data_IF_845669206271
#
_entry.id   IF_845669206271
#
_cell.length_a   1.000
_cell.length_b   1.000
_cell.length_c   1.000
_cell.angle_alpha   90.00
_cell.angle_beta   90.00
_cell.angle_gamma   90.00
#
_symmetry.space_group_name_H-M   'P 1'
#
loop_
_entity.id
_entity.type
_entity.pdbx_description
1 polymer ?
#
# COMPACT_ATOMS: atom_id res chain seq x y z
N UNK A 1 8.84 17.32 -2.69
CA UNK A 1 8.56 15.55 -1.56
C UNK A 1 8.09 15.00 -2.90
N UNK A 2 9.60 14.16 -3.25
CA UNK A 2 9.28 13.32 -4.82
C UNK A 2 9.22 12.10 -3.95
N UNK A 3 8.01 11.29 -4.88
CA UNK A 3 7.31 10.05 -5.28
C UNK A 3 8.22 9.92 -6.29
N UNK A 4 9.32 9.21 -6.30
CA UNK A 4 9.97 8.63 -6.81
C UNK A 4 9.73 7.61 -7.99
N UNK A 5 9.25 8.03 -9.01
CA UNK A 5 8.90 7.55 -10.34
C UNK A 5 9.88 7.39 -11.07
N UNK A 6 10.71 6.37 -10.95
CA UNK A 6 12.09 6.18 -11.76
C UNK A 6 11.46 6.54 -13.23
N UNK A 7 11.71 7.51 -13.73
CA UNK A 7 11.63 7.40 -15.42
C UNK A 7 12.48 6.93 -15.98
N UNK A 8 11.97 5.67 -16.76
CA UNK A 8 13.04 5.08 -18.34
C UNK A 8 13.04 5.65 -19.10
N UNK A 9 14.19 6.05 -19.57
CA UNK A 9 14.44 6.64 -20.65
C UNK A 9 14.61 5.24 -21.69
N UNK A 10 14.11 5.37 -22.84
CA UNK A 10 14.69 3.93 -23.83
C UNK A 10 15.56 4.98 -24.68
N UNK A 11 17.07 4.14 -24.96
CA UNK A 11 17.96 4.84 -25.73
C UNK A 11 18.05 3.81 -26.82
N UNK A 12 17.27 3.89 -27.71
CA UNK A 12 17.53 3.76 -29.31
C UNK A 12 19.13 3.95 -29.71
N UNK A 13 19.79 3.00 -30.16
CA UNK A 13 21.22 3.25 -30.79
C UNK A 13 21.25 2.08 -31.86
N UNK A 14 20.67 2.75 -32.95
CA UNK A 14 20.95 2.04 -34.66
C UNK A 14 22.35 2.30 -34.64
N UNK A 15 23.49 1.06 -34.51
CA UNK A 15 24.43 0.93 -35.20
C UNK A 15 24.70 0.51 -36.53
N UNK A 16 24.87 0.93 -37.82
CA UNK A 16 25.23 -0.24 -39.14
C UNK A 16 26.62 0.55 -38.72
N UNK A 17 27.48 -1.11 -39.51
CA UNK A 17 28.54 -1.33 -39.77
C UNK A 17 28.62 -2.25 -40.95
N UNK A 18 29.57 -1.69 -42.12
CA UNK A 18 29.01 -2.29 -43.28
C UNK A 18 30.46 -2.94 -43.05
N UNK A 19 30.58 -4.59 -43.56
CA UNK A 19 31.39 -4.98 -44.53
C UNK A 19 32.98 -5.59 -44.39
N UNK A 20 33.40 -6.61 -44.27
CA UNK A 20 34.09 -7.22 -45.11
C UNK A 20 34.48 -8.76 -45.12
N UNK A 21 34.15 -9.60 -45.88
CA UNK A 21 34.42 -10.89 -46.13
C UNK A 21 35.96 -11.59 -45.96
N UNK A 22 35.89 -12.90 -45.08
CA UNK A 22 36.93 -13.53 -44.93
C UNK A 22 36.18 -15.20 -44.66
N UNK A 23 36.38 -15.34 -45.93
CA UNK A 23 35.71 -17.50 -45.79
C UNK A 23 37.20 -18.16 -44.94
N UNK A 24 36.78 -18.82 -44.16
CA UNK A 24 37.40 -20.07 -43.57
C UNK A 24 36.58 -21.23 -43.05
N UNK A 25 37.30 -22.34 -43.34
CA UNK A 25 36.59 -23.49 -43.10
C UNK A 25 35.54 -23.93 -41.80
N UNK A 26 34.54 -25.20 -41.94
CA UNK A 26 33.97 -25.42 -41.23
C UNK A 26 34.56 -26.54 -40.34
N UNK A 27 34.14 -26.76 -39.41
CA UNK A 27 34.90 -27.58 -38.48
C UNK A 27 34.21 -27.87 -37.17
N UNK A 28 33.26 -28.71 -37.61
CA UNK A 28 32.20 -29.11 -36.35
C UNK A 28 32.23 -29.41 -35.05
N UNK A 29 31.89 -28.70 -33.94
CA UNK A 29 32.04 -29.18 -32.60
C UNK A 29 30.76 -28.76 -32.20
N UNK A 30 29.86 -29.43 -32.49
CA UNK A 30 28.53 -29.13 -31.43
C UNK A 30 28.68 -29.31 -29.97
N UNK A 31 29.86 -28.63 -29.55
CA UNK A 31 29.14 -28.45 -27.66
C UNK A 31 27.94 -28.46 -27.23
N UNK A 32 27.04 -28.91 -26.69
CA UNK A 32 25.78 -28.58 -25.95
C UNK A 32 26.13 -27.44 -25.15
N UNK A 33 26.27 -26.22 -24.77
CA UNK A 33 26.73 -25.95 -23.52
C UNK A 33 25.05 -26.35 -22.38
N UNK A 34 24.89 -27.06 -21.71
CA UNK A 34 24.07 -26.87 -21.13
C UNK A 34 23.05 -25.43 -20.54
N UNK A 35 22.09 -25.54 -20.80
CA UNK A 35 20.72 -23.80 -20.50
C UNK A 35 21.47 -23.84 -19.66
N UNK A 36 22.80 -22.52 -18.91
CA UNK A 36 22.51 -22.43 -17.47
C UNK A 36 20.90 -21.40 -17.47
N UNK A 37 20.17 -22.13 -16.13
CA UNK A 37 19.40 -21.24 -15.35
C UNK A 37 19.91 -20.14 -14.87
N UNK A 38 19.75 -18.92 -15.42
CA UNK A 38 20.36 -17.72 -15.14
C UNK A 38 18.95 -17.29 -14.07
N UNK A 39 19.20 -17.76 -12.96
CA UNK A 39 18.56 -17.20 -12.00
C UNK A 39 18.09 -15.67 -12.40
N UNK A 40 16.89 -15.02 -11.87
CA UNK A 40 16.06 -13.83 -12.72
C UNK A 40 16.96 -12.89 -11.62
N UNK A 41 17.59 -11.88 -12.47
CA UNK A 41 18.74 -10.93 -11.07
C UNK A 41 17.06 -10.58 -9.90
N UNK A 42 18.03 -10.46 -8.83
CA UNK A 42 16.77 -10.11 -7.83
C UNK A 42 16.38 -8.64 -7.94
N UNK A 43 15.06 -8.34 -7.68
CA UNK A 43 15.18 -6.78 -7.46
C UNK A 43 15.48 -6.39 -6.37
N UNK A 44 16.04 -5.40 -6.31
CA UNK A 44 16.45 -4.46 -5.04
C UNK A 44 15.60 -3.61 -4.68
N UNK A 45 15.10 -3.05 -3.60
CA UNK A 45 14.39 -2.14 -3.13
C UNK A 45 15.33 -0.93 -2.59
N UNK A 46 15.11 0.32 -3.10
CA UNK A 46 16.06 1.47 -2.71
C UNK A 46 15.86 2.37 -1.54
N UNK A 47 16.93 2.00 -0.62
CA UNK A 47 17.12 2.71 0.90
C UNK A 47 16.39 3.71 0.99
N UNK A 48 15.43 4.11 1.65
CA UNK A 48 15.39 5.84 1.80
C UNK A 48 15.37 5.84 3.14
N UNK A 49 15.82 6.95 3.52
CA UNK A 49 15.81 7.84 4.91
C UNK A 49 14.80 7.37 5.53
N UNK A 50 14.65 7.30 7.06
CA UNK A 50 13.39 7.33 7.67
C UNK A 50 12.51 6.02 7.30
N UNK A 51 13.29 4.87 6.48
CA UNK A 51 12.61 3.58 6.75
C UNK A 51 13.49 2.60 7.45
N UNK A 52 13.18 1.57 7.61
CA UNK A 52 14.10 -0.35 7.37
C UNK A 52 14.41 -0.28 5.92
N UNK A 53 15.10 -1.60 5.68
CA UNK A 53 15.83 -1.74 4.68
C UNK A 53 14.90 -2.20 4.29
N UNK A 54 13.79 -1.99 3.17
CA UNK A 54 12.54 -2.66 2.60
C UNK A 54 12.79 -4.13 2.04
N UNK A 55 14.30 -4.44 1.94
CA UNK A 55 14.64 -5.77 1.53
C UNK A 55 14.27 -6.77 2.25
N UNK A 56 14.85 -6.42 4.08
CA UNK A 56 14.19 -7.52 4.80
C UNK A 56 12.95 -7.94 5.00
N UNK A 57 12.11 -7.58 4.02
CA UNK A 57 10.83 -7.53 4.59
C UNK A 57 9.56 -8.36 3.26
N UNK A 58 10.83 -8.48 2.26
CA UNK A 58 10.08 -9.10 0.92
C UNK A 58 10.27 -10.85 1.66
N UNK A 59 8.87 -11.66 1.04
CA UNK A 59 8.73 -12.79 1.83
C UNK A 59 9.00 -13.96 0.92
N UNK A 60 10.14 -14.94 1.16
CA UNK A 60 10.77 -15.62 0.35
C UNK A 60 9.59 -16.47 -0.63
N UNK A 61 8.41 -16.61 -0.55
CA UNK A 61 7.62 -17.22 -0.96
C UNK A 61 6.78 -16.46 -2.01
N UNK A 62 7.49 -14.91 -2.41
CA UNK A 62 7.04 -13.95 -3.39
C UNK A 62 8.21 -13.47 -3.72
N UNK A 63 10.02 -13.65 -4.07
CA UNK A 63 10.78 -12.62 -4.26
C UNK A 63 10.77 -12.29 -5.01
N UNK A 64 11.02 -10.95 -5.08
CA UNK A 64 10.95 -9.66 -5.80
C UNK A 64 11.80 -9.59 -7.51
N UNK A 65 11.13 -9.59 -8.41
CA UNK A 65 11.97 -9.17 -10.00
C UNK A 65 11.40 -8.16 -10.56
N UNK A 66 12.13 -7.67 -11.70
CA UNK A 66 12.01 -6.83 -11.95
C UNK A 66 10.82 -6.95 -13.48
N UNK A 67 10.46 -8.25 -13.83
CA UNK A 67 9.22 -8.67 -14.66
C UNK A 67 7.93 -8.55 -13.74
N UNK A 68 8.28 -9.24 -12.74
CA UNK A 68 7.10 -9.52 -11.53
C UNK A 68 6.42 -8.39 -11.35
N UNK A 69 7.52 -7.16 -10.71
CA UNK A 69 6.80 -5.95 -10.46
C UNK A 69 6.02 -5.03 -11.87
N UNK A 70 6.88 -5.21 -12.94
CA UNK A 70 6.33 -4.89 -14.23
C UNK A 70 5.24 -5.25 -14.21
N UNK A 71 4.52 -6.03 -14.40
CA UNK A 71 3.24 -7.29 -14.25
C UNK A 71 2.57 -6.69 -13.20
N UNK A 72 2.92 -6.72 -11.76
CA UNK A 72 2.23 -5.96 -11.09
C UNK A 72 1.42 -4.87 -11.14
N UNK A 73 2.88 -3.85 -11.70
CA UNK A 73 2.02 -2.31 -12.17
C UNK A 73 1.05 -2.43 -12.92
N UNK A 74 1.33 -3.36 -14.30
CA UNK A 74 -0.12 -3.38 -15.45
C UNK A 74 -1.41 -3.81 -14.79
N UNK A 75 -0.85 -4.80 -13.88
CA UNK A 75 -2.32 -5.34 -13.07
C UNK A 75 -2.80 -4.16 -12.62
N UNK A 76 -2.46 -3.46 -11.66
CA UNK A 76 -3.12 -2.59 -10.72
C UNK A 76 -3.64 -1.79 -11.01
N UNK A 77 -3.23 -1.25 -12.72
CA UNK A 77 -3.85 0.18 -13.86
C UNK A 77 -5.05 -0.45 -14.76
N UNK A 78 -5.01 -2.01 -14.36
CA UNK A 78 -5.92 -2.40 -15.61
C UNK A 78 -7.38 -2.55 -15.26
N UNK A 79 -8.68 -1.54 -15.91
CA UNK A 79 -9.46 -1.43 -15.87
C UNK A 79 -10.83 -2.60 -16.45
N UNK A 80 -10.10 -3.68 -17.09
CA UNK A 80 -10.22 -4.91 -17.93
C UNK A 80 -9.96 -5.81 -16.48
N UNK A 81 -9.72 -5.71 -15.37
CA UNK A 81 -9.78 -6.34 -14.12
C UNK A 81 -10.79 -6.25 -13.18
N UNK A 82 -11.82 -6.06 -13.96
CA UNK A 82 -13.24 -5.90 -13.31
C UNK A 82 -14.47 -6.27 -14.11
N UNK A 83 -15.27 -6.71 -13.80
CA UNK A 83 -16.54 -7.51 -14.74
C UNK A 83 -16.72 -6.86 -15.64
N UNK A 84 -16.86 -5.14 -15.66
CA UNK A 84 -17.84 -4.23 -16.42
C UNK A 84 -16.52 -3.58 -17.37
N UNK A 85 -15.36 -3.43 -16.79
CA UNK A 85 -14.06 -2.67 -17.74
C UNK A 85 -13.98 -1.78 -17.19
N UNK A 86 -14.32 -1.32 -15.77
CA UNK A 86 -14.86 -0.10 -15.54
C UNK A 86 -13.91 0.42 -14.54
N UNK A 87 -13.82 -0.96 -13.03
CA UNK A 87 -12.75 -0.53 -12.18
C UNK A 87 -10.88 -1.32 -12.35
N UNK A 88 -10.40 -0.54 -11.62
CA UNK A 88 -8.93 -0.91 -11.37
C UNK A 88 -8.39 -0.71 -10.17
N UNK A 89 -7.48 -1.63 -9.05
CA UNK A 89 -7.18 -1.28 -7.93
C UNK A 89 -6.69 0.78 -7.82
N UNK A 90 -6.09 0.98 -9.03
CA UNK A 90 -5.75 2.78 -9.10
C UNK A 90 -7.02 3.35 -9.26
N UNK A 91 -8.30 2.68 -8.98
CA UNK A 91 -9.96 3.58 -9.50
C UNK A 91 -9.69 4.10 -7.85
N UNK A 92 -9.39 3.43 -6.79
CA UNK A 92 -9.50 3.39 -4.96
C UNK A 92 -8.01 3.77 -4.62
N UNK A 93 -6.82 3.63 -5.36
CA UNK A 93 -5.88 3.85 -4.48
C UNK A 93 -4.97 4.94 -5.95
N UNK A 94 -5.42 6.11 -6.27
CA UNK A 94 -4.42 7.80 -6.92
C UNK A 94 -3.11 7.58 -6.52
N UNK A 95 -2.32 7.44 -6.82
CA UNK A 95 -0.78 7.98 -6.90
C UNK A 95 -0.89 9.40 -6.63
N UNK A 96 -1.31 10.46 -6.62
CA UNK A 96 -1.85 11.33 -5.97
C UNK A 96 -2.42 12.14 -5.19
N UNK A 97 -2.87 11.56 -4.74
CA UNK A 97 -3.86 11.32 -3.23
C UNK A 97 -2.66 10.68 -2.27
N UNK A 98 -2.25 9.96 -2.27
CA UNK A 98 -1.23 9.07 -1.03
C UNK A 98 -1.83 7.53 -1.48
N UNK A 99 -1.92 7.20 -2.08
CA UNK A 99 -2.78 5.90 -2.80
C UNK A 99 -4.08 5.95 -2.04
N UNK A 100 -4.86 6.55 -1.87
CA UNK A 100 -6.48 6.56 -1.39
C UNK A 100 -6.88 7.26 -2.54
N UNK A 101 -8.19 7.54 -2.53
CA UNK A 101 -9.28 7.67 -3.51
C UNK A 101 -9.73 9.40 -3.20
N UNK A 102 -9.12 9.73 -1.84
CA UNK A 102 -10.09 10.82 -1.20
C UNK A 102 -11.54 11.24 -1.18
N UNK A 103 -11.80 9.81 -0.78
CA UNK A 103 -13.55 10.11 -0.66
C UNK A 103 -13.98 9.72 0.49
N UNK A 104 -14.60 9.49 1.39
CA UNK A 104 -15.06 9.03 2.72
C UNK A 104 -15.49 7.59 2.35
N UNK A 105 -15.88 7.09 1.38
CA UNK A 105 -16.17 5.70 1.10
C UNK A 105 -15.97 5.61 -0.24
N UNK A 106 -15.29 4.46 -1.08
CA UNK A 106 -14.87 4.20 -2.47
C UNK A 106 -16.27 4.41 -3.62
N UNK A 107 -16.17 4.21 -4.49
CA UNK A 107 -17.05 4.06 -5.22
C UNK A 107 -16.60 3.05 -6.11
N UNK A 108 -17.16 1.89 -6.49
CA UNK A 108 -16.70 0.38 -7.29
C UNK A 108 -17.29 0.47 -8.71
N UNK A 109 -17.77 -0.98 -8.77
CA UNK A 109 -18.33 -1.33 -9.94
C UNK A 109 -19.83 -0.54 -9.83
N UNK A 110 -20.36 -0.11 -11.01
CA UNK A 110 -21.88 0.27 -11.17
C UNK A 110 -22.15 1.17 -10.58
N UNK A 111 -20.76 2.20 -9.73
CA UNK A 111 -21.26 3.24 -8.97
C UNK A 111 -21.41 2.34 -7.71
N UNK A 112 -21.41 1.22 -7.08
CA UNK A 112 -21.86 1.30 -5.84
C UNK A 112 -20.48 2.08 -5.12
N UNK A 113 -21.02 2.02 -3.61
CA UNK A 113 -20.43 2.56 -2.65
C UNK A 113 -19.80 1.54 -1.75
N UNK A 114 -18.30 1.37 -1.15
CA UNK A 114 -18.13 0.14 -0.29
C UNK A 114 -18.71 0.60 1.58
N UNK A 115 -18.17 0.00 2.04
CA UNK A 115 -18.37 0.46 3.58
C UNK A 115 -17.40 1.29 4.42
N UNK A 116 -16.44 1.30 3.66
CA UNK A 116 -15.06 2.23 4.82
C UNK A 116 -14.23 2.78 2.99
N UNK A 117 -13.71 4.33 4.20
CA UNK A 117 -12.43 4.29 2.94
C UNK A 117 -11.40 3.96 2.48
N UNK A 118 -10.46 4.34 1.19
CA UNK A 118 -9.45 3.03 0.47
C UNK A 118 -8.28 3.58 1.67
N UNK A 119 -8.03 2.69 2.28
CA UNK A 119 -6.89 2.99 3.21
C UNK A 119 -5.20 3.54 2.14
N UNK A 120 -4.53 3.65 2.61
CA UNK A 120 -3.52 4.11 1.46
C UNK A 120 -2.50 3.16 1.10
N UNK A 121 -2.26 2.75 0.48
CA UNK A 121 -1.29 1.42 -0.95
C UNK A 121 0.24 1.79 -0.08
N UNK A 122 0.32 2.94 0.80
CA UNK A 122 2.07 3.12 0.93
C UNK A 122 2.36 2.34 2.07
N UNK A 123 3.71 1.91 1.72
CA UNK A 123 4.53 1.05 2.47
C UNK A 123 3.99 -0.59 3.53
N UNK A 124 3.23 -0.50 2.17
CA UNK A 124 2.46 -1.68 2.79
C UNK A 124 3.31 -3.17 2.98
N UNK A 125 4.40 -2.95 2.38
CA UNK A 125 5.53 -3.82 3.02
C UNK A 125 6.03 -4.27 4.19
N UNK A 126 5.47 -3.13 4.69
CA UNK A 126 6.17 -3.10 6.16
C UNK A 126 4.64 -3.41 7.14
N UNK A 127 3.57 -3.94 6.59
CA UNK A 127 2.46 -4.21 7.47
C UNK A 127 2.26 -5.64 7.28
N UNK A 128 1.97 -6.08 9.05
CA UNK A 128 1.64 -6.84 9.07
C UNK A 128 0.17 -8.19 9.08
N UNK A 129 -0.82 -6.75 8.48
CA UNK A 129 -2.11 -7.32 8.45
C UNK A 129 -2.48 -6.40 7.62
N UNK A 130 -3.57 -6.42 6.53
CA UNK A 130 -3.73 -5.70 4.87
C UNK A 130 -5.70 -5.35 5.95
N UNK A 131 -6.35 -4.93 5.36
CA UNK A 131 -7.37 -3.47 5.46
C UNK A 131 -7.39 -3.04 6.67
N UNK A 132 -8.40 -2.33 6.86
CA UNK A 132 -8.72 -2.15 8.48
C UNK A 132 -8.94 -2.30 9.35
N UNK A 133 -9.64 -3.74 9.04
CA UNK A 133 -9.89 -4.48 10.19
C UNK A 133 -8.58 -6.01 10.32
N UNK A 134 -8.14 -5.66 9.50
CA UNK A 134 -6.58 -6.79 9.15
C UNK A 134 -6.93 -8.44 8.99
N UNK A 135 -7.92 -8.49 8.31
CA UNK A 135 -8.19 -9.38 7.42
C UNK A 135 -7.62 -10.53 6.53
N UNK A 136 -6.66 -9.98 5.62
CA UNK A 136 -5.78 -10.54 5.36
C UNK A 136 -4.76 -10.24 5.72
N UNK A 137 -4.13 -11.56 6.24
CA UNK A 137 -2.60 -12.04 7.10
C UNK A 137 -1.47 -11.59 5.79
N UNK A 138 -1.56 -11.97 4.38
CA UNK A 138 -0.70 -11.03 3.63
C UNK A 138 -1.39 -10.20 2.74
N UNK A 139 -0.29 -9.10 1.86
CA UNK A 139 -0.25 -8.18 0.68
C UNK A 139 -0.75 -9.73 -0.81
N UNK A 140 -0.36 -10.45 -0.62
CA UNK A 140 -1.13 -11.46 -1.52
C UNK A 140 -2.50 -11.60 -1.28
N UNK A 141 -2.63 -12.03 -0.39
CA UNK A 141 -4.12 -12.14 0.03
C UNK A 141 -5.19 -11.13 -0.23
N UNK A 142 -4.96 -10.13 0.45
CA UNK A 142 -5.47 -9.09 -0.11
C UNK A 142 -5.79 -8.22 -1.71
N UNK A 143 -4.45 -8.54 -2.42
CA UNK A 143 -4.86 -8.28 -3.65
C UNK A 143 -5.73 -8.73 -4.36
N UNK A 144 -6.01 -10.06 -4.05
CA UNK A 144 -7.17 -11.15 -4.78
C UNK A 144 -8.35 -11.32 -4.43
N UNK A 145 -8.49 -10.68 -2.97
CA UNK A 145 -9.92 -10.15 -2.41
C UNK A 145 -10.57 -9.16 -2.60
N UNK A 146 -10.70 -7.54 -3.55
CA UNK A 146 -11.49 -7.19 -4.30
C UNK A 146 -11.59 -7.46 -5.17
N UNK A 147 -11.32 -8.84 -5.97
CA UNK A 147 -11.86 -8.98 -7.49
C UNK A 147 -13.36 -9.34 -7.16
N UNK A 148 -13.31 -10.66 -6.20
CA UNK A 148 -14.65 -11.30 -5.77
C UNK A 148 -15.45 -10.08 -4.72
N UNK A 149 -14.79 -9.32 -4.69
CA UNK A 149 -15.87 -8.02 -3.72
C UNK A 149 -17.00 -7.39 -5.01
N UNK A 150 -18.09 -7.75 -4.53
CA UNK A 150 -19.55 -7.63 -5.42
C UNK A 150 -19.81 -5.78 -5.56
N UNK A 151 -19.01 -5.14 -4.73
CA UNK A 151 -18.68 -3.65 -4.70
C UNK A 151 -17.76 -3.25 -5.35
N UNK A 152 -16.79 -3.99 -5.09
CA UNK A 152 -15.33 -3.83 -6.43
C UNK A 152 -15.33 -3.75 -7.33
N UNK A 153 -14.67 -5.28 -7.50
CA UNK A 153 -14.36 -5.28 -8.80
C UNK A 153 -15.76 -6.20 -9.99
N UNK A 154 -16.68 -7.06 -8.81
CA UNK A 154 -17.62 -7.38 -8.85
C UNK A 154 -18.10 -9.14 -9.59
N UNK A 155 -16.07 -10.11 -9.78
CA UNK A 155 -16.49 -11.34 -10.32
C UNK A 155 -17.35 -11.94 -9.15
N UNK A 156 -18.03 -13.20 -9.61
CA UNK A 156 -18.68 -14.06 -8.74
C UNK A 156 -17.72 -15.03 -7.64
N UNK A 157 -16.32 -15.07 -8.54
CA UNK A 157 -15.46 -15.89 -8.18
C UNK A 157 -14.01 -15.63 -8.84
N UNK A 158 -13.07 -15.82 -8.27
CA UNK A 158 -11.48 -16.34 -8.52
C UNK A 158 -11.53 -17.06 -10.39
N UNK A 159 -11.94 -17.77 -10.15
CA UNK A 159 -12.24 -18.64 -11.61
C UNK A 159 -12.66 -17.82 -12.41
N UNK A 160 -13.88 -17.22 -12.69
CA UNK A 160 -14.68 -16.10 -13.45
C UNK A 160 -13.74 -14.57 -13.59
N UNK A 161 -12.75 -14.43 -13.02
CA UNK A 161 -11.91 -13.49 -13.20
C UNK A 161 -10.64 -14.20 -14.38
N UNK A 162 -10.07 -15.02 -13.43
CA UNK A 162 -8.38 -15.62 -14.49
C UNK A 162 -9.38 -16.21 -15.92
N UNK A 163 -10.32 -16.71 -15.75
CA UNK A 163 -10.96 -16.83 -17.30
C UNK A 163 -11.32 -15.57 -17.99
N UNK A 164 -11.82 -14.70 -17.56
CA UNK A 164 -11.43 -13.56 -18.27
C UNK A 164 -10.12 -13.05 -18.55
N UNK A 165 -8.94 -13.18 -17.80
CA UNK A 165 -7.86 -12.88 -17.64
C UNK A 165 -7.23 -13.91 -18.61
N UNK A 166 -7.20 -14.86 -19.05
CA UNK A 166 -7.02 -15.93 -20.14
C UNK A 166 -7.16 -15.51 -21.40
N UNK A 167 -8.28 -14.76 -21.72
CA UNK A 167 -8.74 -14.43 -22.97
C UNK A 167 -7.88 -12.96 -23.51
N UNK A 168 -7.21 -12.00 -22.39
CA UNK A 168 -6.49 -11.59 -22.90
C UNK A 168 -4.96 -11.79 -23.31
N UNK A 169 -4.53 -11.99 -24.99
CA UNK A 169 -3.44 -12.88 -25.16
C UNK A 169 -2.05 -11.96 -24.64
N UNK A 170 -1.70 -10.58 -24.54
CA UNK A 170 -1.32 -10.15 -23.66
C UNK A 170 -1.02 -10.71 -22.39
N UNK A 171 -1.67 -11.09 -21.12
CA UNK A 171 -1.25 -11.66 -20.29
C UNK A 171 -1.07 -13.02 -19.91
N UNK A 172 -1.20 -13.90 -20.69
CA UNK A 172 -1.02 -15.04 -21.13
C UNK A 172 0.79 -15.19 -21.39
N UNK A 173 0.82 -13.95 -22.36
CA UNK A 173 2.44 -14.40 -22.69
C UNK A 173 3.38 -13.58 -21.28
N UNK A 174 2.92 -12.78 -21.03
CA UNK A 174 3.90 -12.47 -19.45
C UNK A 174 3.52 -13.02 -18.20
N UNK A 175 2.69 -13.91 -17.94
CA UNK A 175 2.71 -14.96 -17.12
C UNK A 175 3.34 -15.95 -17.26
N UNK A 176 3.57 -16.65 -18.74
CA UNK A 176 4.55 -17.53 -18.89
C UNK A 176 5.81 -16.92 -18.98
N UNK A 177 5.97 -16.08 -19.39
CA UNK A 177 7.30 -15.20 -18.67
C UNK A 177 8.20 -14.79 -17.67
N UNK A 178 6.51 -14.69 -16.98
CA UNK A 178 7.30 -14.32 -15.11
C UNK A 178 7.04 -15.24 -14.02
N UNK A 179 6.01 -16.26 -14.51
CA UNK A 179 5.87 -17.46 -13.65
C UNK A 179 6.14 -18.67 -14.29
N UNK A 180 5.99 -18.84 -15.89
CA UNK A 180 6.49 -20.31 -16.61
C UNK A 180 5.30 -20.94 -16.46
N UNK A 181 3.97 -20.50 -16.39
CA UNK A 181 3.11 -21.54 -16.42
C UNK A 181 1.64 -20.51 -16.39
N UNK A 182 0.39 -21.50 -17.09
CA UNK A 182 -0.84 -20.27 -17.20
C UNK A 182 -1.54 -19.34 -16.13
N UNK A 183 -2.18 -18.54 -16.26
CA UNK A 183 -2.57 -18.19 -15.15
C UNK A 183 -3.43 -18.53 -13.63
N UNK A 184 -3.51 -18.23 -12.82
CA UNK A 184 -3.58 -19.03 -11.52
C UNK A 184 -3.76 -17.61 -10.81
N UNK A 185 -4.63 -17.61 -9.65
CA UNK A 185 -5.70 -16.40 -9.01
C UNK A 185 -4.60 -15.90 -8.09
N UNK A 186 -3.36 -16.98 -7.45
CA UNK A 186 -2.18 -16.51 -6.62
C UNK A 186 -0.71 -15.85 -7.25
N UNK A 187 -1.09 -16.52 -8.51
CA UNK A 187 0.30 -15.61 -9.14
C UNK A 187 0.34 -13.99 -9.54
N UNK A 188 -1.76 -14.00 -9.86
CA UNK A 188 -1.75 -12.48 -9.86
C UNK A 188 -1.75 -11.86 -8.54
N UNK A 189 -2.64 -12.41 -7.56
CA UNK A 189 -1.78 -11.73 -6.03
C UNK A 189 -0.45 -11.97 -5.81
N UNK A 190 0.62 -12.53 -6.40
CA UNK A 190 1.97 -12.26 -5.76
C UNK A 190 2.37 -11.30 -6.76
N UNK A 191 1.83 -10.99 -8.19
CA UNK A 191 2.46 -9.97 -9.28
C UNK A 191 2.00 -8.52 -8.36
N UNK A 192 0.47 -8.60 -8.25
CA UNK A 192 0.06 -6.86 -7.53
C UNK A 192 0.84 -6.85 -6.06
N UNK A 193 0.83 -7.89 -5.81
CA UNK A 193 1.88 -7.73 -4.28
C UNK A 193 3.39 -7.28 -4.43
N UNK A 194 4.03 -7.76 -5.37
CA UNK A 194 5.38 -7.61 -5.96
C UNK A 194 5.29 -5.69 -6.21
N UNK A 195 4.42 -5.08 -7.03
CA UNK A 195 4.40 -4.19 -7.00
C UNK A 195 3.97 -2.88 -5.96
N UNK A 196 2.70 -3.29 -5.28
CA UNK A 196 2.37 -2.51 -3.97
C UNK A 196 3.83 -2.84 -3.12
N UNK A 197 4.61 -3.67 -2.81
CA UNK A 197 5.71 -3.43 -2.13
C UNK A 197 6.83 -2.59 -2.76
N UNK A 198 6.94 -1.73 -4.14
CA UNK A 198 7.76 -0.88 -4.23
C UNK A 198 6.98 0.81 -4.05
N UNK A 199 5.88 0.65 -3.61
CA UNK A 199 5.06 2.12 -3.19
C UNK A 199 5.62 2.38 -1.80
N UNK A 200 6.78 2.88 -1.80
CA UNK A 200 7.51 3.33 -0.80
C UNK A 200 7.49 5.05 -0.75
N UNK A 201 7.10 4.97 1.17
CA UNK A 201 7.42 6.90 0.88
C UNK A 201 7.78 7.04 2.13
N UNK A 202 9.27 7.98 2.20
CA UNK A 202 10.11 8.23 3.26
C UNK A 202 10.67 9.35 2.84
N UNK A 203 12.08 9.68 3.95
CA UNK A 203 13.12 10.86 3.49
C UNK A 203 11.64 12.35 3.76
N UNK A 204 10.91 12.36 4.60
CA UNK A 204 9.84 13.54 5.47
C UNK A 204 11.00 14.42 5.75
N UNK A 205 10.14 16.21 5.95
CA UNK A 205 10.99 16.85 6.90
C UNK A 205 11.35 16.29 8.17
N UNK A 206 10.56 15.68 8.92
CA UNK A 206 10.76 15.08 10.15
C UNK A 206 11.99 13.29 10.29
N UNK A 207 11.58 13.12 8.87
CA UNK A 207 12.90 11.96 8.69
C UNK A 207 14.11 12.91 8.78
N UNK A 208 14.36 13.88 7.89
CA UNK A 208 15.32 14.55 7.72
C UNK A 208 16.09 15.19 8.64
N UNK A 209 14.99 16.05 9.48
CA UNK A 209 15.10 16.08 11.26
C UNK A 209 15.96 15.44 12.18
N UNK A 210 15.33 14.15 12.16
CA UNK A 210 15.36 13.59 13.33
C UNK A 210 16.67 12.31 13.00
N UNK A 211 16.88 11.79 11.82
CA UNK A 211 17.76 10.95 11.22
C UNK A 211 18.72 11.27 10.57
N UNK A 212 18.50 12.50 9.72
CA UNK A 212 19.49 13.23 8.57
C UNK A 212 20.44 14.32 8.94
N UNK A 213 19.91 14.82 10.31
CA UNK A 213 20.82 15.72 10.86
C UNK A 213 20.86 17.08 10.56
N UNK A 214 19.86 17.60 9.59
CA UNK A 214 18.75 18.75 9.33
C UNK A 214 17.75 19.25 10.23
N UNK A 215 18.56 20.30 10.73
CA UNK A 215 18.13 20.72 11.88
C UNK A 215 17.03 22.60 11.15
N UNK A 216 17.20 21.92 9.78
CA UNK A 216 16.21 23.66 9.21
C UNK A 216 15.61 22.42 8.61
N UNK A 217 15.09 21.22 8.71
CA UNK A 217 14.13 20.70 7.80
C UNK A 217 12.50 20.92 8.41
N UNK A 218 12.54 21.11 9.71
CA UNK A 218 11.01 21.92 10.82
C UNK A 218 10.94 22.84 11.19
N UNK A 219 10.18 24.02 10.54
CA UNK A 219 9.47 25.16 10.98
C UNK A 219 9.83 24.73 12.67
N UNK A 220 9.59 26.07 13.36
CA UNK A 220 9.38 26.08 14.94
C UNK A 220 8.39 25.45 15.32
N UNK A 221 6.88 26.00 14.49
CA UNK A 221 5.95 25.24 14.92
C UNK A 221 6.16 23.94 14.86
N UNK A 222 6.47 23.31 13.64
CA UNK A 222 6.40 22.17 13.68
C UNK A 222 7.34 20.99 14.37
N UNK A 223 8.49 22.02 14.88
CA UNK A 223 9.04 21.23 16.35
C UNK A 223 8.77 21.08 17.43
N UNK A 224 7.91 21.70 18.04
CA UNK A 224 6.60 22.37 18.82
C UNK A 224 5.94 20.95 19.34
N UNK A 225 5.37 20.93 17.60
CA UNK A 225 4.32 19.70 17.52
C UNK A 225 4.56 18.63 17.48
N UNK A 226 6.38 18.40 17.16
CA UNK A 226 6.85 16.93 17.21
C UNK A 226 7.09 16.80 18.65
N UNK A 227 7.19 17.65 19.31
CA UNK A 227 7.67 17.42 20.91
C UNK A 227 6.41 17.13 21.28
N UNK A 228 5.10 17.79 20.45
CA UNK A 228 4.14 17.66 21.76
C UNK A 228 3.16 15.90 21.19
N UNK A 229 3.59 16.06 20.14
CA UNK A 229 3.14 14.23 19.35
C UNK A 229 4.33 13.26 20.18
N UNK A 230 5.43 13.56 20.62
CA UNK A 230 5.76 12.82 21.61
C UNK A 230 6.01 12.61 23.11
N UNK A 231 5.32 13.51 23.63
CA UNK A 231 4.79 14.28 24.99
C UNK A 231 3.59 14.08 25.16
N UNK A 232 3.17 15.14 25.44
CA UNK A 232 1.96 15.55 25.97
C UNK A 232 0.67 14.59 25.51
N UNK A 233 0.70 14.86 24.28
CA UNK A 233 -0.11 14.33 23.05
C UNK A 233 0.15 13.19 22.91
N UNK A 234 0.48 12.17 23.63
CA UNK A 234 0.98 10.78 23.76
C UNK A 234 0.58 9.98 22.63
N UNK A 235 0.51 10.66 21.13
CA UNK A 235 0.47 10.08 19.83
C UNK A 235 1.44 8.80 19.55
N UNK A 236 2.38 9.12 19.79
CA UNK A 236 3.56 8.04 20.07
C UNK A 236 2.94 6.06 20.25
N UNK A 237 1.67 6.56 21.46
CA UNK A 237 1.70 5.38 21.63
C UNK A 237 1.12 4.63 20.58
N UNK A 238 0.34 4.79 19.53
CA UNK A 238 -0.12 3.94 18.90
C UNK A 238 0.49 4.35 17.33
N UNK A 239 0.74 5.31 16.66
CA UNK A 239 1.65 5.59 15.60
C UNK A 239 3.21 5.81 16.13
N UNK A 240 3.71 4.61 16.20
CA UNK A 240 4.93 4.52 16.77
C UNK A 240 5.88 3.52 15.38
N UNK A 241 7.12 3.33 16.04
CA UNK A 241 8.15 3.20 14.74
C UNK A 241 8.32 3.88 13.74
N UNK A 242 9.68 3.40 12.42
CA UNK A 242 9.79 4.70 11.69
C UNK A 242 8.73 4.52 10.75
N UNK A 243 7.61 3.84 10.81
CA UNK A 243 6.46 3.90 9.68
C UNK A 243 5.17 4.59 10.27
N UNK A 244 5.35 5.03 11.58
CA UNK A 244 3.95 6.00 12.09
C UNK A 244 2.84 4.85 12.09
N UNK A 245 3.11 4.11 13.05
CA UNK A 245 2.23 2.60 13.10
C UNK A 245 3.12 1.91 13.90
N UNK A 246 1.72 1.11 14.93
CA UNK A 246 2.06 -0.25 15.49
C UNK A 246 1.81 -0.80 15.27
N UNK A 247 0.66 -1.01 13.92
CA UNK A 247 -0.04 -1.74 13.33
C UNK A 247 -0.79 -2.46 14.56
N UNK A 248 -1.31 -2.21 15.29
CA UNK A 248 -2.39 -2.77 16.31
C UNK A 248 -3.49 -1.98 16.07
N UNK A 249 -4.35 -2.63 16.76
CA UNK A 249 -6.22 -2.60 16.80
C UNK A 249 -6.55 -1.75 17.53
N UNK A 250 -7.33 -0.26 17.43
CA UNK A 250 -7.72 0.44 18.51
C UNK A 250 -9.00 0.83 18.54
N UNK A 251 -9.95 1.09 19.42
CA UNK A 251 -11.23 1.30 18.96
C UNK A 251 -11.59 2.86 19.69
N UNK A 252 -11.66 3.86 18.79
CA UNK A 252 -11.41 5.27 19.31
C UNK A 252 -12.97 5.59 19.05
N UNK A 253 -14.31 4.87 19.31
CA UNK A 253 -15.38 4.82 19.18
C UNK A 253 -15.95 5.84 17.92
N UNK A 254 -15.44 5.37 17.08
CA UNK A 254 -16.56 6.01 15.56
C UNK A 254 -17.43 4.88 15.45
N UNK A 255 -18.11 5.84 14.85
CA UNK A 255 -20.22 5.41 14.78
C UNK A 255 -20.80 5.09 15.98
N UNK A 256 -20.63 5.05 17.34
CA UNK A 256 -21.46 4.90 18.75
C UNK A 256 -21.87 6.67 18.45
N UNK A 257 -21.58 7.15 17.99
CA UNK A 257 -22.38 8.74 18.16
C UNK A 257 -23.64 8.48 17.38
N UNK A 258 -23.64 8.20 16.51
CA UNK A 258 -24.64 7.84 15.41
C UNK A 258 -25.35 6.48 15.05
N UNK A 259 -24.93 5.09 15.90
CA UNK A 259 -25.65 3.99 16.35
C UNK A 259 -25.02 3.43 14.58
N UNK A 260 -24.40 3.82 14.05
CA UNK A 260 -23.55 3.17 12.81
C UNK A 260 -22.30 2.37 12.85
N UNK A 261 -22.01 1.75 14.30
CA UNK A 261 -20.94 0.92 14.75
C UNK A 261 -20.38 -0.11 13.49
N UNK A 262 -19.16 0.01 12.96
CA UNK A 262 -18.86 -1.02 12.38
C UNK A 262 -18.29 -1.75 13.25
N UNK A 263 -18.28 -2.99 13.08
CA UNK A 263 -17.83 -3.83 14.51
C UNK A 263 -16.17 -4.09 14.30
N UNK A 264 -15.26 -3.74 13.02
CA UNK A 264 -14.11 -4.04 12.97
C UNK A 264 -13.66 -5.18 12.92
N UNK A 265 -12.70 -5.32 13.92
CA UNK A 265 -11.34 -6.19 13.91
C UNK A 265 -12.22 -7.36 14.81
N UNK A 266 -13.62 -7.04 15.02
CA UNK A 266 -14.53 -8.83 15.87
C UNK A 266 -15.16 -9.33 15.05
N UNK A 267 -15.01 -8.67 13.73
CA UNK A 267 -15.80 -10.04 12.47
C UNK A 267 -14.67 -10.23 11.95
N UNK A 268 -13.55 -10.28 12.19
CA UNK A 268 -12.20 -11.63 12.17
C UNK A 268 -12.15 -12.34 13.20
N UNK A 269 -12.01 -11.99 14.54
CA UNK A 269 -11.32 -12.67 15.74
C UNK A 269 -12.68 -13.65 16.50
N UNK A 270 -13.54 -12.44 16.26
CA UNK A 270 -14.63 -12.82 16.91
C UNK A 270 -14.33 -12.97 18.52
N UNK A 271 -13.27 -11.92 19.01
CA UNK A 271 -13.10 -11.81 20.62
C UNK A 271 -13.98 -10.41 20.85
N UNK A 272 -14.69 -10.32 21.94
CA UNK A 272 -15.63 -9.34 22.09
C UNK A 272 -14.82 -8.30 22.34
N UNK A 273 -13.29 -7.96 22.79
CA UNK A 273 -12.27 -6.60 23.36
C UNK A 273 -11.66 -6.02 21.66
N UNK A 274 -11.92 -6.77 20.39
CA UNK A 274 -12.01 -6.10 19.23
C UNK A 274 -13.07 -5.53 18.65
N UNK A 275 -14.23 -5.06 19.76
CA UNK A 275 -15.32 -4.33 18.83
C UNK A 275 -15.03 -3.47 18.58
N UNK A 276 -15.33 -2.51 17.47
CA UNK A 276 -14.67 -1.64 16.63
C UNK A 276 -13.45 -0.87 16.64
N UNK A 277 -12.65 -2.46 16.73
CA UNK A 277 -11.68 -1.93 16.74
C UNK A 277 -10.71 -1.26 15.18
N UNK A 278 -9.71 -0.95 14.89
CA UNK A 278 -9.20 -0.66 13.59
C UNK A 278 -7.72 -0.82 13.46
N UNK A 279 -6.86 -1.13 12.40
CA UNK A 279 -5.31 -1.11 12.43
C UNK A 279 -5.22 0.66 12.57
N UNK A 280 -4.20 0.38 13.25
CA UNK A 280 -3.37 1.89 13.21
C UNK A 280 -2.89 2.22 11.83
N UNK A 281 -3.36 3.23 10.89
CA UNK A 281 -2.78 2.94 9.68
C UNK A 281 -1.36 4.07 9.43
N UNK A 282 -0.67 3.76 8.97
CA UNK A 282 0.76 4.95 8.81
C UNK A 282 0.55 5.84 8.38
N UNK A 283 1.22 7.09 8.93
CA UNK A 283 0.89 8.62 8.87
C UNK A 283 1.50 9.27 7.76
N UNK A 284 2.47 8.72 7.66
CA UNK A 284 3.03 8.75 6.58
C UNK A 284 2.56 9.47 4.66
N UNK A 285 2.70 10.36 4.55
CA UNK A 285 1.80 11.52 3.85
C UNK A 285 0.52 11.98 3.68
N UNK A 286 0.40 11.40 5.39
CA UNK A 286 -0.80 11.94 5.99
C UNK A 286 -2.00 13.25 5.31
N UNK A 287 -0.93 14.48 5.44
CA UNK A 287 -1.74 15.39 4.23
C UNK A 287 -2.04 15.50 3.13
N UNK A 288 -1.93 14.40 2.93
CA UNK A 288 -2.62 14.08 1.39
C UNK A 288 -3.54 12.90 1.32
N UNK A 289 -4.15 11.99 2.18
CA UNK A 289 -4.96 10.95 2.88
C UNK A 289 -6.34 11.40 3.21
N UNK A 290 -6.67 12.91 2.86
CA UNK A 290 -8.28 13.23 3.56
C UNK A 290 -8.88 12.58 2.64
N UNK A 291 -10.15 12.12 3.40
CA UNK A 291 -10.37 12.21 4.38
C UNK A 291 -10.26 11.05 5.92
N UNK A 292 -10.30 11.40 6.82
CA UNK A 292 -9.74 10.85 7.80
C UNK A 292 -10.76 9.91 8.11
N UNK A 293 -9.97 8.42 9.11
CA UNK A 293 -10.85 7.36 10.01
C UNK A 293 -11.15 6.71 8.89
N UNK A 294 -11.56 5.53 9.48
CA UNK A 294 -12.43 4.13 8.29
C UNK A 294 -13.11 4.96 7.82
N UNK A 295 -14.08 5.54 8.45
CA UNK A 295 -15.44 5.92 7.36
C UNK A 295 -15.56 7.02 7.07
N UNK A 296 -14.05 7.78 6.90
CA UNK A 296 -13.88 9.15 6.22
C UNK A 296 -14.70 10.44 6.30
N UNK A 297 -14.69 10.24 8.36
CA UNK A 297 -15.71 11.51 8.74
C UNK A 297 -15.48 12.42 8.84
N UNK A 298 -13.83 12.54 9.08
CA UNK A 298 -13.08 13.92 9.30
C UNK A 298 -11.83 14.40 7.97
N UNK A 299 -12.57 15.84 7.69
CA UNK A 299 -12.17 16.29 6.05
C UNK A 299 -10.39 16.97 6.02
N UNK A 300 -10.57 17.44 7.84
CA UNK A 300 -9.38 17.98 7.90
C UNK A 300 -8.14 17.30 9.14
N UNK A 301 -7.16 17.60 9.68
CA UNK A 301 -6.32 17.11 10.42
C UNK A 301 -6.34 17.76 11.74
N UNK A 302 -6.75 18.97 11.64
CA UNK A 302 -7.28 19.76 12.91
C UNK A 302 -8.87 19.06 13.28
N UNK A 303 -9.62 18.56 12.57
CA UNK A 303 -10.83 17.95 12.82
C UNK A 303 -10.06 16.56 13.83
N UNK A 304 -9.35 15.91 13.14
CA UNK A 304 -8.08 14.63 13.81
C UNK A 304 -7.72 14.70 15.38
N UNK A 305 -6.99 15.95 15.11
CA UNK A 305 -6.40 16.02 16.65
C UNK A 305 -7.21 16.82 17.50
N UNK A 306 -8.13 17.66 17.49
CA UNK A 306 -9.69 17.89 18.08
C UNK A 306 -10.35 16.89 18.49
N UNK A 307 -10.73 15.71 17.62
CA UNK A 307 -11.10 14.25 18.48
C UNK A 307 -10.33 13.73 18.98
N UNK A 308 -8.75 13.22 19.02
CA UNK A 308 -7.88 13.10 20.03
C UNK A 308 -8.13 13.57 21.20
N UNK A 309 -8.05 15.15 21.22
CA UNK A 309 -8.14 16.07 22.08
C UNK A 309 -9.29 15.69 23.13
N UNK A 310 -10.52 15.45 22.65
CA UNK A 310 -11.65 14.97 23.65
C UNK A 310 -11.48 13.49 24.07
N UNK A 311 -10.49 12.60 23.75
CA UNK A 311 -10.66 11.57 23.84
C UNK A 311 -11.32 10.42 23.71
N UNK A 312 -11.80 10.78 21.92
CA UNK A 312 -12.34 10.07 21.05
C UNK A 312 -14.06 10.07 21.53
N UNK A 313 -14.80 8.75 21.38
CA UNK A 313 -15.96 8.60 21.55
C UNK A 313 -16.09 7.91 22.64
N UNK A 314 -16.74 8.23 24.06
CA UNK A 314 -16.36 7.37 24.98
C UNK A 314 -17.67 5.65 24.31
N UNK A 315 -17.75 4.24 24.79
CA UNK A 315 -18.10 3.61 24.44
C UNK A 315 -17.85 1.85 25.42
N UNK A 316 -18.48 1.35 25.65
CA UNK A 316 -18.00 0.18 26.28
C UNK A 316 -16.56 -0.55 25.98
N UNK A 317 -16.21 -0.60 24.70
CA UNK A 317 -14.78 -1.20 24.14
C UNK A 317 -13.93 -0.56 23.90
N UNK A 318 -13.74 1.12 24.31
CA UNK A 318 -13.18 2.10 23.94
C UNK A 318 -11.66 1.77 24.45
N UNK A 319 -10.65 1.72 23.62
CA UNK A 319 -8.81 1.60 23.93
C UNK A 319 -8.83 2.28 25.23
N UNK A 320 -8.45 2.14 26.22
CA UNK A 320 -8.01 2.50 27.08
C UNK A 320 -7.08 3.96 27.01
N UNK A 321 -6.30 3.78 26.41
CA UNK A 321 -4.96 4.84 25.94
C UNK A 321 -5.47 5.90 25.33
N UNK A 322 -6.52 5.97 24.65
CA UNK A 322 -7.59 6.88 23.75
C UNK A 322 -8.35 8.33 25.49
N UNK A 323 -7.46 8.73 26.13
CA UNK A 323 -7.91 9.87 26.80
C UNK A 323 -7.99 11.03 26.20
N UNK A 324 -8.39 12.20 26.99
CA UNK A 324 -8.52 13.53 26.36
C UNK A 324 -6.88 13.91 27.17
N UNK A 325 -6.48 14.74 25.97
CA UNK A 325 -4.91 15.35 25.98
C UNK A 325 -4.66 16.44 26.47
N UNK A 326 -5.89 17.55 26.48
CA UNK A 326 -5.78 18.65 27.28
C UNK A 326 -4.52 19.95 26.49
N UNK A 327 -4.70 19.92 25.13
CA UNK A 327 -3.94 20.55 24.28
C UNK A 327 -5.02 21.50 24.03
N UNK A 328 -3.97 23.05 24.38
CA UNK A 328 -4.75 24.22 23.97
C UNK A 328 -4.99 24.09 22.89
N UNK A 329 -5.59 25.23 22.32
CA UNK A 329 -5.79 25.69 21.00
C UNK A 329 -4.37 25.71 20.23
N UNK A 330 -3.50 26.37 20.36
CA UNK A 330 -2.00 26.49 19.81
C UNK A 330 -1.44 25.31 20.25
N UNK A 331 -1.27 24.41 20.57
CA UNK A 331 -0.75 23.35 20.67
C UNK A 331 -1.36 22.29 19.70
N UNK A 332 -2.75 22.10 19.52
CA UNK A 332 -3.12 21.61 18.69
C UNK A 332 -2.89 22.05 17.03
N UNK A 333 -2.85 23.20 17.05
CA UNK A 333 -2.02 23.73 15.76
C UNK A 333 -0.64 22.93 15.55
N UNK A 334 0.24 23.31 16.24
CA UNK A 334 1.38 23.26 16.04
C UNK A 334 1.51 21.38 15.91
N UNK A 335 0.64 20.43 15.97
CA UNK A 335 0.41 19.26 16.40
C UNK A 335 0.48 18.89 14.83
#
# INVERSE_FOLDING_TARGET
>A
MNVVIQRWRMIGGVVLLAGAGMTLPLSSVFGESPAGTTTPASYQLPTILGLEDPNTFIPAENPLTAKKVELGRLLFFDKRLSKNDTVACVSCHLPNKGFTDGKPVSTGINGLKGGRSAPASLNRIFSKGQFWDGRADTLEDQSIGPFVNPVEHGFIDHNEMVAKMRKIAGYRKLFQEVFGREIVIEDVGKAIASFQRTILSGNSPVDKFDMGGDEKALSESARRGLELFRGKARCTRCPSSFNFTDENFHNLGIGWDTNTVDLGRYMVTNNPDDIGAFKTPTLREIARTAPYMHDGRFKTLEEVVKFYNQGGIKNPHQDNTIIPLELTEQEQQDV
#
